data_IF_343052158047
#
_entry.id   IF_343052158047
#
_cell.length_a   1.000
_cell.length_b   1.000
_cell.length_c   1.000
_cell.angle_alpha   90.00
_cell.angle_beta   90.00
_cell.angle_gamma   90.00
#
_symmetry.space_group_name_H-M   'P 1'
#
loop_
_entity.id
_entity.type
_entity.pdbx_description
1 polymer ?
#
# COMPACT_ATOMS: atom_id res chain seq x y z
N UNK A 1 6.22 16.10 -27.96
CA UNK A 1 6.79 14.76 -27.99
C UNK A 1 5.31 13.76 -27.23
N UNK A 2 4.94 13.40 -28.47
CA UNK A 2 3.61 12.32 -28.11
C UNK A 2 3.49 11.25 -26.35
N UNK A 3 2.98 11.70 -25.57
CA UNK A 3 2.90 10.44 -23.87
C UNK A 3 1.69 9.11 -25.26
N UNK A 4 2.31 7.92 -25.56
CA UNK A 4 2.15 7.42 -25.86
C UNK A 4 2.04 6.16 -24.32
N UNK A 5 0.69 6.76 -23.65
CA UNK A 5 -0.27 5.59 -22.95
C UNK A 5 -0.50 4.62 -23.83
N UNK A 6 -0.05 3.86 -23.01
CA UNK A 6 -1.11 2.40 -23.83
C UNK A 6 -2.47 2.39 -24.26
N UNK A 7 -3.02 2.25 -25.16
CA UNK A 7 -4.30 3.01 -25.65
C UNK A 7 -5.79 1.62 -25.17
N UNK A 8 -5.02 1.01 -24.03
CA UNK A 8 -6.37 0.33 -23.27
C UNK A 8 -6.02 0.04 -22.04
N UNK A 9 -6.03 1.17 -21.16
CA UNK A 9 -6.14 0.96 -19.80
C UNK A 9 -7.47 2.04 -19.06
N UNK A 10 -8.64 1.98 -19.01
CA UNK A 10 -9.91 3.23 -18.83
C UNK A 10 -9.20 3.39 -17.52
N UNK A 11 -8.69 4.12 -16.66
CA UNK A 11 -8.40 4.69 -14.91
C UNK A 11 -9.36 5.33 -14.65
N UNK A 12 -9.73 5.23 -13.19
CA UNK A 12 -10.97 6.18 -12.46
C UNK A 12 -11.60 7.51 -13.31
N UNK A 13 -10.30 7.78 -13.24
CA UNK A 13 -10.14 9.63 -14.02
C UNK A 13 -10.61 9.48 -15.69
N UNK A 14 -10.32 8.92 -15.90
CA UNK A 14 -10.53 8.56 -17.80
C UNK A 14 -11.47 9.38 -18.31
N UNK A 15 -12.39 9.27 -18.13
CA UNK A 15 -13.40 10.27 -18.58
C UNK A 15 -13.68 11.67 -18.84
N UNK A 16 -12.75 12.34 -18.48
CA UNK A 16 -12.03 13.46 -18.75
C UNK A 16 -11.54 13.42 -20.19
N UNK A 17 -11.48 12.40 -20.84
CA UNK A 17 -10.54 12.25 -21.99
C UNK A 17 -11.60 12.07 -22.97
N UNK A 18 -12.56 11.48 -22.66
CA UNK A 18 -13.66 11.07 -23.52
C UNK A 18 -14.58 12.00 -24.03
N UNK A 19 -14.43 13.24 -23.38
CA UNK A 19 -14.94 14.66 -24.16
C UNK A 19 -13.82 15.78 -24.75
N UNK A 20 -14.13 16.55 -25.87
CA UNK A 20 -13.72 17.61 -25.68
C UNK A 20 -13.51 18.64 -25.14
N UNK A 21 -14.36 19.02 -24.19
CA UNK A 21 -14.33 19.73 -23.15
C UNK A 21 -13.47 19.37 -22.28
N UNK A 22 -13.09 18.84 -21.84
CA UNK A 22 -12.27 17.62 -20.79
C UNK A 22 -10.93 17.42 -21.48
N UNK A 23 -10.40 17.25 -22.54
CA UNK A 23 -9.32 17.60 -23.15
C UNK A 23 -9.04 18.95 -23.27
N UNK A 24 -9.97 19.94 -23.60
CA UNK A 24 -9.61 21.65 -23.36
C UNK A 24 -8.99 21.92 -21.60
N UNK A 25 -10.21 21.08 -20.74
CA UNK A 25 -9.46 21.59 -19.61
C UNK A 25 -8.41 20.85 -19.13
N UNK A 26 -7.86 19.52 -19.62
CA UNK A 26 -6.39 18.67 -18.99
C UNK A 26 -5.36 20.10 -19.95
N UNK A 27 -5.79 20.20 -21.17
CA UNK A 27 -4.66 21.33 -21.50
C UNK A 27 -4.45 22.44 -21.03
N UNK A 28 -5.42 23.15 -20.54
CA UNK A 28 -5.41 24.29 -19.44
C UNK A 28 -4.28 24.07 -18.43
N UNK A 29 -4.62 23.28 -17.55
CA UNK A 29 -4.23 22.98 -16.12
C UNK A 29 -2.93 22.50 -16.67
N UNK A 30 -2.24 21.53 -17.33
CA UNK A 30 -1.21 21.52 -17.84
C UNK A 30 -0.28 22.24 -17.88
N UNK A 31 -1.05 22.90 -18.82
CA UNK A 31 0.06 24.73 -19.06
C UNK A 31 -0.14 25.58 -17.89
N UNK A 32 -1.32 25.61 -16.68
CA UNK A 32 -0.88 26.31 -15.57
C UNK A 32 0.12 25.39 -14.59
N UNK A 33 0.17 24.22 -14.48
CA UNK A 33 1.29 23.23 -13.59
C UNK A 33 2.93 23.76 -14.21
N UNK A 34 2.31 23.59 -15.75
CA UNK A 34 3.67 24.07 -16.23
C UNK A 34 4.24 24.93 -16.22
N UNK A 35 3.76 26.40 -15.60
CA UNK A 35 4.29 27.47 -14.83
C UNK A 35 5.42 27.34 -13.98
N UNK A 36 5.14 26.67 -13.17
CA UNK A 36 6.09 25.95 -12.27
C UNK A 36 7.18 25.17 -12.29
N UNK A 37 8.36 25.20 -11.42
CA UNK A 37 9.67 24.58 -11.86
C UNK A 37 9.26 23.33 -10.99
N UNK A 38 9.21 22.12 -11.62
CA UNK A 38 9.17 20.86 -10.99
C UNK A 38 10.56 19.83 -10.68
N UNK A 39 11.38 20.78 -11.22
CA UNK A 39 12.92 19.96 -10.66
C UNK A 39 13.79 20.18 -9.52
N UNK A 40 13.31 20.72 -8.45
CA UNK A 40 13.74 20.30 -7.18
C UNK A 40 12.47 20.70 -6.36
N UNK A 41 12.23 19.04 -6.59
CA UNK A 41 11.07 18.93 -5.30
C UNK A 41 11.54 18.15 -4.37
N UNK A 42 11.83 18.76 -2.84
CA UNK A 42 12.13 17.90 -2.27
C UNK A 42 11.40 17.66 -0.95
N UNK A 43 10.42 18.20 -1.29
CA UNK A 43 9.02 17.68 -0.14
C UNK A 43 8.03 17.40 -0.90
N UNK A 44 6.85 16.19 -0.15
CA UNK A 44 5.55 16.31 -0.57
C UNK A 44 4.90 17.28 -1.23
N UNK A 45 4.51 17.76 -2.57
CA UNK A 45 3.67 19.35 -2.06
C UNK A 45 2.33 18.77 -2.27
N UNK A 46 2.20 17.32 -2.95
CA UNK A 46 0.93 17.11 -2.38
C UNK A 46 -0.47 16.77 -1.76
N UNK A 47 0.39 17.27 -0.45
CA UNK A 47 0.02 16.88 0.78
C UNK A 47 -1.06 18.17 1.04
N UNK A 48 -0.48 19.07 1.06
CA UNK A 48 -1.00 20.35 0.65
C UNK A 48 -2.50 20.47 0.31
N UNK A 49 -2.59 19.79 -1.19
CA UNK A 49 -3.35 19.90 -2.35
C UNK A 49 -4.31 18.45 -1.10
N UNK A 50 -3.96 17.69 -1.03
CA UNK A 50 -4.62 16.06 -0.12
C UNK A 50 -5.97 17.27 0.95
N UNK A 51 -5.24 17.79 1.91
CA UNK A 51 -5.36 18.37 3.20
C UNK A 51 -6.57 19.66 2.80
N UNK A 52 -6.35 20.26 1.47
CA UNK A 52 -7.74 21.34 1.53
C UNK A 52 -8.54 20.70 0.53
N UNK A 53 -8.49 19.76 -0.15
CA UNK A 53 -10.13 18.81 -0.64
C UNK A 53 -10.29 17.82 0.63
N UNK A 54 -9.73 16.82 1.49
CA UNK A 54 -10.19 16.08 2.72
C UNK A 54 -10.37 17.05 3.89
N UNK A 55 -11.40 17.54 4.23
CA UNK A 55 -11.00 18.42 5.86
C UNK A 55 -10.53 17.25 6.61
N UNK A 56 -10.17 17.74 8.27
CA UNK A 56 -9.83 17.02 9.14
C UNK A 56 -10.44 16.43 10.04
N UNK A 57 -11.89 16.21 9.85
CA UNK A 57 -12.85 15.24 10.41
C UNK A 57 -12.70 14.13 10.05
N UNK A 58 -12.89 13.81 8.47
CA UNK A 58 -12.89 12.93 7.51
C UNK A 58 -11.42 12.27 7.53
N UNK A 59 -10.34 12.62 7.34
CA UNK A 59 -9.13 12.20 7.80
C UNK A 59 -9.17 11.51 8.69
N UNK A 60 -9.53 12.20 10.14
CA UNK A 60 -9.41 11.83 11.30
C UNK A 60 -10.23 10.38 11.50
N UNK A 61 -11.38 10.47 10.98
CA UNK A 61 -11.95 9.13 11.14
C UNK A 61 -11.27 8.18 10.61
N UNK A 62 -10.81 8.13 9.00
CA UNK A 62 -10.07 7.66 8.54
C UNK A 62 -8.71 6.87 9.65
N UNK A 63 -8.35 7.74 10.32
CA UNK A 63 -6.79 7.58 10.80
C UNK A 63 -5.76 7.84 10.41
N UNK A 64 -6.03 8.97 9.34
CA UNK A 64 -4.91 9.40 8.16
C UNK A 64 -4.20 10.38 9.77
N UNK A 65 -2.78 10.67 9.48
CA UNK A 65 -1.62 11.21 9.82
C UNK A 65 -0.72 11.64 8.95
N UNK A 66 -0.45 12.91 8.66
CA UNK A 66 0.71 12.66 8.11
C UNK A 66 2.07 13.15 8.85
N UNK A 67 2.44 11.99 7.90
CA UNK A 67 4.07 11.78 8.72
C UNK A 67 5.15 13.32 7.75
N UNK A 68 5.47 13.98 9.09
CA UNK A 68 6.85 14.98 8.63
C UNK A 68 7.92 14.52 7.51
N UNK A 69 8.51 15.00 6.79
CA UNK A 69 9.18 14.61 5.29
C UNK A 69 10.45 14.03 6.09
N UNK A 70 10.92 14.98 7.04
CA UNK A 70 12.30 14.78 7.72
C UNK A 70 12.22 13.60 8.60
N UNK A 71 11.18 13.33 9.23
CA UNK A 71 11.13 12.01 10.02
C UNK A 71 10.94 10.67 9.00
N UNK A 72 10.40 10.75 7.67
CA UNK A 72 9.75 9.80 6.98
C UNK A 72 11.40 9.37 6.26
N UNK A 73 12.47 10.18 6.16
CA UNK A 73 13.62 10.69 5.32
C UNK A 73 14.24 9.47 6.71
N UNK A 74 14.52 10.37 7.51
CA UNK A 74 15.48 9.07 8.52
C UNK A 74 15.00 8.01 9.44
N UNK A 75 13.49 7.82 8.98
CA UNK A 75 13.18 5.80 9.51
C UNK A 75 13.70 5.19 8.00
N UNK A 76 13.54 5.95 6.85
CA UNK A 76 13.89 5.34 5.68
C UNK A 76 15.36 5.09 5.19
N UNK A 77 16.45 5.83 5.79
CA UNK A 77 17.73 6.01 5.97
C UNK A 77 17.80 4.82 6.71
N UNK A 78 16.92 4.69 8.03
CA UNK A 78 17.44 3.18 9.24
C UNK A 78 17.42 2.52 8.81
N UNK A 79 16.13 2.11 7.78
CA UNK A 79 15.77 0.39 7.62
C UNK A 79 16.18 0.12 6.14
N UNK A 80 16.17 1.21 5.27
CA UNK A 80 16.79 0.57 3.50
C UNK A 80 18.12 1.04 3.82
N UNK A 81 19.37 0.00 4.36
CA UNK A 81 20.46 -0.34 4.25
C UNK A 81 21.24 -0.24 3.04
N UNK A 82 20.89 -0.84 2.06
CA UNK A 82 21.29 -1.48 0.83
C UNK A 82 20.33 -0.91 -0.15
N UNK A 83 19.87 0.46 -0.43
CA UNK A 83 19.23 0.67 -1.02
C UNK A 83 19.34 -0.34 -2.99
N UNK A 84 20.33 -0.29 -3.42
CA UNK A 84 20.83 -0.88 -4.24
C UNK A 84 20.33 -2.67 -4.73
N UNK A 85 20.10 -3.27 -3.44
CA UNK A 85 19.63 -4.42 -3.32
C UNK A 85 18.78 -5.09 -2.84
N UNK A 86 18.01 -4.12 -1.76
CA UNK A 86 17.03 -4.22 -0.69
C UNK A 86 15.50 -3.12 -1.57
N UNK A 87 14.00 -4.13 -1.57
CA UNK A 87 12.90 -3.51 -1.97
C UNK A 87 12.39 -3.01 -0.75
N UNK A 88 11.66 -2.35 -1.29
CA UNK A 88 10.84 -1.53 0.23
C UNK A 88 8.94 -1.52 -0.14
N UNK A 89 8.17 -1.82 0.97
CA UNK A 89 6.70 -1.51 0.62
C UNK A 89 6.12 -0.63 1.66
N UNK A 90 5.75 0.09 1.54
CA UNK A 90 4.94 1.29 2.24
C UNK A 90 3.46 0.39 2.46
N UNK A 91 3.02 -0.12 3.09
CA UNK A 91 1.39 -0.76 3.11
C UNK A 91 0.11 0.04 3.26
N UNK A 92 0.28 1.12 3.56
CA UNK A 92 -0.38 2.32 3.72
C UNK A 92 -0.22 3.66 3.46
N UNK A 93 -0.21 3.83 2.29
CA UNK A 93 1.08 5.04 1.72
C UNK A 93 0.77 6.32 1.25
N UNK A 94 -0.86 6.38 1.41
CA UNK A 94 -1.29 7.94 1.67
C UNK A 94 -0.84 8.33 0.62
N UNK A 95 -0.29 9.77 0.74
CA UNK A 95 0.07 10.57 -0.83
C UNK A 95 1.50 10.39 -1.14
N UNK A 96 2.24 9.15 -0.44
CA UNK A 96 3.38 8.51 -0.92
C UNK A 96 4.18 9.06 -0.25
N UNK A 97 4.41 9.76 0.99
CA UNK A 97 5.86 10.21 1.48
C UNK A 97 7.13 9.18 2.08
N UNK A 98 6.53 8.01 2.66
CA UNK A 98 7.79 6.89 2.27
C UNK A 98 8.42 6.68 1.08
N UNK A 99 7.33 6.57 -0.11
CA UNK A 99 7.56 5.94 -1.18
C UNK A 99 8.23 7.21 -1.69
N UNK A 100 8.26 8.49 -1.94
CA UNK A 100 9.63 9.67 -2.33
C UNK A 100 10.51 9.32 -1.53
N UNK A 101 10.66 9.00 -0.22
CA UNK A 101 12.30 9.41 0.28
C UNK A 101 12.30 7.71 -0.03
N UNK A 102 12.06 6.75 -0.38
CA UNK A 102 12.59 5.25 -0.67
C UNK A 102 13.38 5.57 -1.96
N UNK A 103 12.70 6.15 -3.55
CA UNK A 103 12.74 6.73 -4.13
C UNK A 103 14.07 7.34 -4.50
N UNK A 104 13.73 8.78 -3.75
CA UNK A 104 15.15 9.43 -3.46
C UNK A 104 16.41 8.94 -2.78
N UNK A 105 16.41 8.04 -1.88
CA UNK A 105 17.33 7.10 -1.65
C UNK A 105 18.21 5.96 -2.54
N UNK A 106 17.50 5.32 -3.13
CA UNK A 106 17.38 4.49 -3.68
C UNK A 106 18.33 5.29 -5.42
N UNK A 107 17.62 6.34 -6.21
CA UNK A 107 18.61 7.13 -6.90
C UNK A 107 19.56 7.99 -6.38
N UNK A 108 19.75 8.37 -5.39
CA UNK A 108 21.24 8.79 -5.17
C UNK A 108 22.19 8.01 -5.23
N UNK A 109 21.77 6.47 -4.47
CA UNK A 109 22.71 5.44 -4.68
C UNK A 109 23.28 5.37 -5.81
N UNK A 110 22.11 5.04 -6.77
CA UNK A 110 22.18 4.43 -8.08
C UNK A 110 23.13 5.40 -9.04
N UNK A 111 22.93 6.77 -8.76
CA UNK A 111 23.80 7.91 -9.35
C UNK A 111 25.06 7.67 -8.80
N UNK A 112 25.37 7.42 -7.64
CA UNK A 112 26.47 7.35 -6.90
C UNK A 112 27.56 6.50 -7.39
N UNK A 113 26.56 5.31 -7.72
CA UNK A 113 27.29 4.06 -8.41
C UNK A 113 27.44 4.50 -10.29
N UNK A 114 27.09 5.29 -10.64
CA UNK A 114 27.44 5.92 -11.71
C UNK A 114 26.19 5.15 -13.24
N UNK A 115 25.02 4.27 -12.47
CA UNK A 115 24.17 4.52 -13.17
C UNK A 115 23.36 5.78 -13.97
N UNK A 116 22.80 5.10 -15.26
CA UNK A 116 22.01 5.99 -16.03
C UNK A 116 20.49 6.35 -15.52
N UNK A 117 19.91 6.92 -16.18
CA UNK A 117 18.81 7.39 -15.92
C UNK A 117 17.48 5.71 -16.34
N UNK A 118 17.45 5.44 -17.62
CA UNK A 118 16.58 4.19 -17.59
C UNK A 118 17.24 2.90 -16.81
N UNK A 119 18.06 2.66 -16.33
CA UNK A 119 18.04 1.45 -15.34
C UNK A 119 17.96 1.96 -13.84
N UNK A 120 18.05 3.40 -13.41
CA UNK A 120 17.50 3.79 -12.14
C UNK A 120 16.04 3.62 -12.25
N UNK A 121 15.42 4.28 -13.42
CA UNK A 121 14.02 4.16 -13.46
C UNK A 121 13.71 2.37 -13.46
N UNK A 122 13.61 1.47 -13.64
CA UNK A 122 13.78 0.55 -14.11
C UNK A 122 13.93 -0.14 -12.51
N UNK A 123 15.25 0.10 -12.35
CA UNK A 123 15.15 -0.40 -10.90
C UNK A 123 14.45 -0.14 -9.82
N UNK A 124 14.11 1.21 -9.90
CA UNK A 124 13.02 1.70 -8.77
C UNK A 124 11.39 1.06 -9.21
N UNK A 125 11.36 0.82 -9.73
CA UNK A 125 9.50 0.11 -10.51
C UNK A 125 9.89 -1.53 -9.69
N UNK A 126 10.87 -1.99 -9.57
CA UNK A 126 11.28 -3.28 -9.13
C UNK A 126 11.46 -2.98 -7.72
N UNK A 127 11.79 -2.10 -7.02
CA UNK A 127 11.94 -2.10 -5.93
C UNK A 127 11.48 -1.13 -4.64
N UNK A 128 10.22 -0.25 -5.45
CA UNK A 128 9.89 0.53 -4.17
C UNK A 128 8.11 0.28 -4.49
N UNK A 129 7.30 0.13 -3.51
CA UNK A 129 5.82 -0.37 -3.72
C UNK A 129 5.09 0.31 -2.87
N UNK A 130 3.84 0.58 -3.25
CA UNK A 130 3.08 1.22 -2.40
C UNK A 130 2.12 0.20 -2.25
N UNK A 131 1.05 0.11 -1.30
CA UNK A 131 -0.20 -0.04 -1.16
C UNK A 131 -1.61 1.10 0.16
N UNK A 132 -2.49 1.05 -0.91
CA UNK A 132 -3.54 2.21 0.13
C UNK A 132 -5.38 1.55 -0.21
N UNK A 133 -5.59 1.94 0.87
CA UNK A 133 -7.13 1.27 0.86
C UNK A 133 -8.36 2.46 0.15
N UNK A 134 -7.19 3.39 -0.21
CA UNK A 134 -8.14 4.90 -1.19
C UNK A 134 -7.26 4.99 -1.86
N UNK A 135 -8.42 5.17 -3.00
CA UNK A 135 -8.31 5.52 -4.63
C UNK A 135 -7.61 6.55 -4.71
N UNK A 136 -7.66 8.09 -4.20
CA UNK A 136 -7.18 9.19 -4.41
C UNK A 136 -5.91 8.96 -3.68
N UNK A 137 -5.64 8.72 -2.76
CA UNK A 137 -4.46 8.11 -1.71
C UNK A 137 -3.42 7.74 -2.61
N UNK A 138 -3.90 6.85 -3.63
CA UNK A 138 -3.00 5.80 -4.45
C UNK A 138 -3.01 7.02 -5.75
N UNK A 139 -3.68 7.85 -5.84
CA UNK A 139 -3.14 8.52 -6.99
C UNK A 139 -2.53 9.86 -6.86
N UNK A 140 -2.74 10.51 -5.75
CA UNK A 140 -1.53 11.27 -5.41
C UNK A 140 -0.24 10.54 -5.30
N UNK A 141 -0.10 9.75 -4.37
CA UNK A 141 1.19 8.92 -3.96
C UNK A 141 1.65 8.03 -5.47
N UNK A 142 0.98 7.75 -6.79
CA UNK A 142 1.05 7.82 -8.05
C UNK A 142 2.01 9.09 -8.57
N UNK A 143 1.33 10.12 -7.90
CA UNK A 143 2.29 11.81 -8.72
C UNK A 143 3.76 11.60 -7.98
N UNK A 144 3.21 11.80 -6.62
CA UNK A 144 4.48 11.63 -5.78
C UNK A 144 6.08 10.83 -6.44
N UNK A 145 5.56 9.84 -6.61
CA UNK A 145 5.95 8.81 -6.87
C UNK A 145 7.01 9.17 -8.20
N UNK A 146 6.28 9.60 -9.30
CA UNK A 146 6.87 10.59 -10.73
C UNK A 146 7.41 11.82 -10.20
N UNK A 147 7.28 12.44 -9.21
CA UNK A 147 8.05 13.82 -9.02
C UNK A 147 9.38 13.47 -7.79
N UNK A 148 9.68 12.17 -7.55
CA UNK A 148 10.57 11.30 -6.82
C UNK A 148 11.62 11.29 -7.82
N UNK A 149 11.05 10.68 -8.86
CA UNK A 149 11.75 10.28 -10.33
C UNK A 149 12.19 11.49 -11.12
N UNK A 150 12.01 12.93 -10.44
CA UNK A 150 12.35 13.86 -11.40
C UNK A 150 12.86 14.13 -12.49
N UNK A 151 14.18 14.13 -13.05
CA UNK A 151 15.14 14.35 -14.16
C UNK A 151 15.42 12.79 -14.89
N UNK A 152 15.14 12.05 -14.12
CA UNK A 152 15.28 10.59 -15.00
C UNK A 152 13.76 9.82 -15.62
N UNK A 153 13.05 11.04 -15.74
CA UNK A 153 11.54 10.64 -16.45
C UNK A 153 11.78 11.09 -17.95
N UNK A 154 13.20 11.90 -18.30
CA UNK A 154 13.11 12.49 -19.41
C UNK A 154 13.69 11.62 -20.78
N UNK A 155 14.27 10.45 -20.30
CA UNK A 155 14.44 9.56 -21.39
C UNK A 155 14.36 7.90 -20.83
N UNK A 156 12.84 8.01 -21.01
CA UNK A 156 12.94 6.55 -20.20
C UNK A 156 11.88 5.67 -21.43
N UNK A 157 11.87 4.10 -21.26
CA UNK A 157 11.33 3.13 -21.94
C UNK A 157 9.73 3.82 -21.02
N UNK A 158 8.93 2.50 -21.40
CA UNK A 158 7.45 2.38 -20.87
C UNK A 158 7.38 2.26 -19.29
N UNK A 159 6.81 3.34 -18.82
CA UNK A 159 6.75 3.46 -17.62
C UNK A 159 5.48 3.28 -16.45
N UNK A 160 5.98 2.22 -15.46
CA UNK A 160 5.07 1.64 -15.06
C UNK A 160 5.33 2.11 -13.24
N UNK A 161 4.52 2.90 -12.46
CA UNK A 161 4.28 2.98 -10.84
C UNK A 161 3.60 1.69 -10.54
N UNK A 162 4.46 1.02 -9.49
CA UNK A 162 4.14 -0.04 -8.72
C UNK A 162 3.23 0.55 -7.07
N UNK A 163 2.19 1.30 -7.41
CA UNK A 163 1.78 2.13 -6.28
C UNK A 163 0.27 1.49 -6.57
N UNK A 164 -0.62 0.51 -5.60
CA UNK A 164 -1.97 -0.34 -6.23
C UNK A 164 -3.37 0.23 -5.19
N UNK A 165 -4.25 -0.02 -5.54
CA UNK A 165 -5.21 -0.18 -4.78
C UNK A 165 -5.67 -1.26 -3.72
N UNK A 166 -5.57 -1.03 -2.74
CA UNK A 166 -5.71 -2.63 -2.05
C UNK A 166 -5.50 -2.40 -0.69
N UNK A 167 -6.20 -3.56 0.06
CA UNK A 167 -6.07 -3.81 1.53
C UNK A 167 -5.01 -4.34 2.17
N UNK A 168 -4.42 -3.96 2.86
CA UNK A 168 -3.15 -4.42 3.33
C UNK A 168 -3.95 -5.74 4.65
N UNK A 169 -4.51 -5.43 5.20
CA UNK A 169 -5.14 -6.16 6.25
C UNK A 169 -5.02 -7.82 5.58
N UNK A 170 -6.34 -7.65 4.50
CA UNK A 170 -6.85 -8.72 4.10
C UNK A 170 -7.68 -9.95 4.82
N UNK A 171 -8.92 -8.80 5.54
CA UNK A 171 -9.45 -9.23 6.26
C UNK A 171 -10.62 -10.35 6.33
N UNK A 172 -10.96 -11.12 4.85
CA UNK A 172 -11.72 -12.16 4.45
C UNK A 172 -11.03 -13.04 3.81
N UNK A 173 -9.67 -13.25 4.08
CA UNK A 173 -9.14 -14.77 3.85
C UNK A 173 -9.12 -15.90 4.82
N UNK A 174 -9.83 -16.63 4.54
CA UNK A 174 -9.73 -18.09 5.55
C UNK A 174 -8.97 -18.90 5.44
N UNK A 175 -7.69 -19.11 6.79
CA UNK A 175 -7.02 -19.82 5.94
C UNK A 175 -5.92 -19.33 5.70
N UNK A 176 -4.67 -18.90 6.58
CA UNK A 176 -3.71 -18.85 6.17
C UNK A 176 -2.55 -19.67 5.79
N UNK A 177 -3.33 -20.67 4.71
CA UNK A 177 -2.38 -22.10 4.00
C UNK A 177 -2.85 -21.25 2.68
N UNK A 178 -1.08 -20.86 1.87
CA UNK A 178 -1.51 -21.31 0.63
C UNK A 178 -2.33 -21.09 -0.39
N UNK A 179 -2.74 -20.29 -0.46
CA UNK A 179 -3.80 -19.53 -1.76
C UNK A 179 -3.34 -19.20 -2.75
N UNK A 180 -3.02 -20.53 -3.79
CA UNK A 180 -3.24 -20.39 -5.09
C UNK A 180 -4.16 -19.54 -5.94
N UNK A 181 -5.42 -19.22 -5.38
CA UNK A 181 -6.32 -18.83 -5.62
C UNK A 181 -7.63 -17.40 -4.66
N UNK A 182 -7.58 -16.32 -5.05
CA UNK A 182 -8.33 -15.38 -4.75
C UNK A 182 -9.75 -16.05 -4.76
N UNK A 183 -10.44 -15.72 -3.97
CA UNK A 183 -11.68 -15.40 -3.74
C UNK A 183 -12.48 -14.16 -3.04
N UNK A 184 -13.44 -13.98 -3.76
CA UNK A 184 -13.97 -12.63 -3.42
C UNK A 184 -15.65 -13.03 -3.11
N UNK A 185 -16.10 -12.32 -1.68
CA UNK A 185 -17.23 -12.97 -1.29
C UNK A 185 -18.57 -11.92 -1.94
N UNK A 186 -19.21 -12.29 -2.96
CA UNK A 186 -20.13 -10.88 -3.22
C UNK A 186 -21.04 -9.87 -2.62
N UNK A 187 -20.71 -10.76 -1.43
CA UNK A 187 -22.14 -10.19 -0.54
C UNK A 187 -21.66 -9.31 0.58
N UNK A 188 -20.28 -9.40 0.71
CA UNK A 188 -19.75 -8.46 1.49
C UNK A 188 -19.33 -7.24 1.25
N UNK A 189 -19.61 -6.81 -0.48
CA UNK A 189 -19.10 -5.41 -0.83
C UNK A 189 -19.92 -4.68 -1.10
N UNK A 190 -21.10 -4.28 -0.27
CA UNK A 190 -21.81 -3.54 -0.53
C UNK A 190 -21.45 -2.09 0.50
N UNK A 191 -20.16 -1.40 -0.06
CA UNK A 191 -19.67 -0.46 0.54
C UNK A 191 -20.58 0.93 -0.37
N UNK A 192 -21.32 0.58 -1.12
CA UNK A 192 -21.79 1.90 -1.60
C UNK A 192 -23.06 1.78 -1.60
N UNK A 193 -24.03 1.26 -0.50
CA UNK A 193 -25.28 1.26 -0.02
C UNK A 193 -25.26 1.14 1.36
N UNK A 194 -25.04 2.44 1.48
CA UNK A 194 -25.43 3.43 3.22
C UNK A 194 -26.90 3.41 3.46
N UNK A 195 -27.44 3.05 2.42
CA UNK A 195 -29.12 3.24 2.46
C UNK A 195 -30.48 2.35 2.68
N UNK A 196 -30.26 0.72 2.02
CA UNK A 196 -31.75 0.50 1.88
C UNK A 196 -31.42 -1.02 2.45
N UNK A 197 -32.11 -1.18 3.43
CA UNK A 197 -32.72 -2.01 4.22
C UNK A 197 -33.42 -3.04 3.46
N UNK A 198 -32.92 -4.23 3.51
CA UNK A 198 -33.62 -5.28 3.02
C UNK A 198 -33.59 -6.11 1.43
N UNK A 199 -32.60 -7.28 1.90
CA UNK A 199 -32.75 -8.37 1.03
C UNK A 199 -32.44 -9.53 1.84
N UNK A 200 -33.43 -10.35 2.79
CA UNK A 200 -32.74 -11.92 3.10
C UNK A 200 -32.54 -12.06 2.11
N UNK A 201 -31.79 -13.58 1.78
CA UNK A 201 -31.27 -14.63 0.85
C UNK A 201 -30.77 -14.25 -0.48
N UNK A 202 -29.75 -13.56 -0.42
CA UNK A 202 -28.13 -13.58 -1.61
C UNK A 202 -27.55 -15.35 -1.31
N UNK A 203 -27.96 -15.98 -2.01
CA UNK A 203 -27.03 -17.07 -1.94
C UNK A 203 -25.70 -16.67 -2.20
N UNK A 204 -24.39 -16.66 -1.39
CA UNK A 204 -23.45 -16.38 -1.33
C UNK A 204 -22.56 -16.63 -2.28
N UNK A 205 -22.38 -15.95 -3.46
CA UNK A 205 -21.44 -16.12 -4.91
C UNK A 205 -19.77 -15.66 -4.46
N UNK A 206 -19.01 -16.24 -5.02
CA UNK A 206 -17.97 -16.45 -4.81
C UNK A 206 -16.91 -15.70 -5.92
N UNK A 207 -16.16 -15.35 -6.62
CA UNK A 207 -15.53 -15.19 -7.22
C UNK A 207 -14.35 -15.29 -7.32
N UNK A 208 -13.21 -16.65 -7.81
CA UNK A 208 -12.47 -17.05 -8.12
C UNK A 208 -11.64 -16.80 -8.77
N UNK A 209 -9.97 -16.50 -8.56
CA UNK A 209 -9.47 -16.42 -9.37
C UNK A 209 -8.21 -17.15 -9.10
N UNK A 210 -7.18 -17.51 -9.78
CA UNK A 210 -5.83 -18.10 -9.68
C UNK A 210 -4.76 -17.61 -9.83
N UNK A 211 -3.90 -17.72 -9.04
CA UNK A 211 -2.79 -16.64 -9.09
C UNK A 211 -1.47 -17.67 -9.73
N UNK A 212 -1.28 -18.91 -9.33
CA UNK A 212 -0.29 -19.83 -9.96
C UNK A 212 -0.10 -19.57 -11.42
N UNK A 213 -0.85 -19.79 -12.22
CA UNK A 213 -0.53 -19.98 -13.92
C UNK A 213 -0.61 -18.30 -14.32
N UNK A 214 -0.73 -17.70 -13.59
CA UNK A 214 -0.01 -16.11 -13.95
C UNK A 214 1.23 -15.39 -13.68
N UNK A 215 1.93 -15.64 -14.55
CA UNK A 215 3.11 -15.16 -14.88
C UNK A 215 3.42 -13.86 -14.17
N UNK A 216 2.72 -12.99 -14.25
CA UNK A 216 2.51 -11.41 -13.86
C UNK A 216 1.00 -11.03 -13.52
N UNK A 217 1.02 -9.85 -13.00
CA UNK A 217 -0.13 -9.25 -12.50
C UNK A 217 -0.70 -8.19 -13.57
N UNK A 218 -0.44 -8.07 -15.07
CA UNK A 218 -0.55 -7.42 -16.11
C UNK A 218 -1.33 -8.93 -16.60
N UNK A 219 -0.95 -9.86 -16.98
CA UNK A 219 -1.28 -10.95 -17.58
C UNK A 219 -3.39 -11.36 -16.66
N UNK A 220 -3.02 -10.77 -15.58
CA UNK A 220 -4.02 -11.13 -14.87
C UNK A 220 -5.21 -10.23 -14.95
N UNK A 221 -4.87 -8.92 -14.60
CA UNK A 221 -5.41 -7.52 -15.05
C UNK A 221 -6.50 -7.87 -16.41
N UNK A 222 -5.38 -8.15 -17.43
CA UNK A 222 -6.06 -8.52 -19.01
C UNK A 222 -6.92 -9.50 -19.18
N UNK A 223 -6.79 -10.92 -17.78
CA UNK A 223 -7.82 -11.86 -18.00
C UNK A 223 -8.82 -11.34 -17.58
N UNK A 224 -9.28 -10.46 -16.70
CA UNK A 224 -10.03 -10.16 -15.58
C UNK A 224 -10.90 -8.82 -16.31
N UNK A 225 -10.28 -8.52 -16.93
CA UNK A 225 -11.50 -7.10 -17.58
C UNK A 225 -11.29 -7.63 -18.77
N UNK A 226 -11.24 -8.69 -19.76
CA UNK A 226 -11.71 -9.28 -21.05
C UNK A 226 -13.02 -10.22 -20.05
N UNK A 227 -12.85 -10.93 -19.06
CA UNK A 227 -13.92 -11.75 -18.45
C UNK A 227 -14.75 -10.91 -18.32
N UNK A 228 -14.80 -9.52 -17.60
CA UNK A 228 -15.47 -8.31 -16.99
C UNK A 228 -16.32 -7.89 -18.03
N UNK A 229 -15.55 -7.53 -19.20
CA UNK A 229 -16.11 -6.90 -20.52
C UNK A 229 -17.02 -7.55 -21.38
N UNK A 230 -16.73 -8.92 -21.20
CA UNK A 230 -17.46 -9.99 -22.02
C UNK A 230 -19.01 -10.67 -20.93
N UNK A 231 -19.13 -10.16 -19.85
CA UNK A 231 -20.25 -10.51 -18.88
C UNK A 231 -21.22 -9.21 -19.05
N UNK A 232 -20.39 -8.23 -19.43
CA UNK A 232 -21.65 -6.94 -19.54
C UNK A 232 -22.60 -7.14 -20.76
N UNK A 233 -22.40 -8.76 -21.50
CA UNK A 233 -23.08 -8.80 -22.83
C UNK A 233 -24.37 -9.40 -21.98
N UNK A 234 -24.27 -10.14 -20.57
CA UNK A 234 -25.37 -10.94 -20.46
C UNK A 234 -26.25 -9.67 -19.57
N UNK A 235 -26.93 -9.49 -19.53
CA UNK A 235 -28.10 -7.93 -19.13
C UNK A 235 -29.27 -8.42 -19.05
N UNK A 236 -29.77 -9.82 -19.03
CA UNK A 236 -30.63 -10.95 -19.17
C UNK A 236 -30.90 -12.16 -17.73
N UNK A 237 -30.89 -12.36 -17.06
CA UNK A 237 -30.67 -13.78 -16.32
C UNK A 237 -31.55 -14.66 -16.72
N UNK A 238 -32.36 -14.86 -18.00
CA UNK A 238 -33.23 -15.77 -18.65
C UNK A 238 -32.52 -16.21 -19.47
N UNK A 239 -31.71 -15.41 -20.22
CA UNK A 239 -30.81 -15.50 -21.72
C UNK A 239 -30.11 -16.63 -21.57
N UNK A 240 -29.52 -17.09 -22.39
CA UNK A 240 -28.58 -17.50 -22.79
C UNK A 240 -26.66 -17.22 -22.05
N UNK A 241 -26.09 -17.48 -21.14
CA UNK A 241 -24.61 -16.56 -21.23
C UNK A 241 -23.85 -17.19 -22.05
N UNK A 242 -22.83 -15.64 -22.33
CA UNK A 242 -21.89 -16.15 -23.39
C UNK A 242 -20.79 -17.21 -22.79
N UNK A 243 -20.01 -17.61 -24.06
CA UNK A 243 -19.28 -18.61 -23.80
C UNK A 243 -17.93 -17.74 -23.12
N UNK A 244 -17.14 -18.20 -22.30
CA UNK A 244 -16.24 -18.35 -21.58
C UNK A 244 -14.50 -18.79 -22.23
N UNK A 245 -14.95 -19.42 -22.62
CA UNK A 245 -14.12 -20.09 -24.08
C UNK A 245 -13.00 -19.55 -24.90
N UNK A 246 -13.55 -18.83 -25.64
CA UNK A 246 -12.73 -17.98 -26.34
C UNK A 246 -11.87 -17.11 -25.84
N UNK A 247 -12.60 -16.58 -24.27
CA UNK A 247 -11.51 -15.46 -23.38
C UNK A 247 -10.36 -16.50 -22.73
N UNK A 248 -10.45 -17.07 -22.03
CA UNK A 248 -9.82 -18.60 -21.38
C UNK A 248 -8.40 -19.51 -22.83
N UNK A 249 -8.82 -19.12 -23.69
CA UNK A 249 -7.96 -20.04 -25.12
C UNK A 249 -7.13 -18.96 -25.64
N UNK A 250 -7.22 -17.72 -25.29
CA UNK A 250 -6.42 -16.42 -25.33
C UNK A 250 -5.36 -16.27 -24.66
N UNK A 251 -5.37 -16.69 -22.53
CA UNK A 251 -4.88 -16.39 -21.76
C UNK A 251 -3.71 -17.80 -22.08
N UNK A 252 -3.83 -18.92 -23.02
CA UNK A 252 -3.16 -20.36 -22.61
C UNK A 252 -4.29 -21.10 -22.29
N UNK A 253 -5.64 -20.72 -21.88
CA UNK A 253 -6.08 -21.53 -20.53
C UNK A 253 -7.37 -22.57 -21.12
N UNK A 254 -6.82 -23.77 -21.43
CA UNK A 254 -7.47 -24.69 -22.32
C UNK A 254 -8.41 -25.56 -21.40
N UNK A 255 -9.84 -26.31 -21.79
CA UNK A 255 -10.51 -26.87 -21.40
C UNK A 255 -9.51 -28.37 -20.56
N UNK A 256 -8.74 -28.28 -20.79
CA UNK A 256 -7.67 -29.52 -20.19
C UNK A 256 -7.12 -28.99 -18.69
N UNK A 257 -6.58 -27.45 -19.07
CA UNK A 257 -6.12 -26.60 -17.77
C UNK A 257 -7.01 -27.07 -17.02
N UNK A 258 -5.93 -27.13 -15.81
CA UNK A 258 -6.84 -27.33 -14.11
C UNK A 258 -7.64 -26.23 -13.35
N UNK A 259 -7.02 -25.16 -13.62
CA UNK A 259 -8.14 -23.74 -14.04
C UNK A 259 -9.30 -23.55 -14.77
N UNK A 260 -9.31 -24.29 -15.70
CA UNK A 260 -10.60 -23.82 -16.61
C UNK A 260 -11.80 -23.55 -15.92
N UNK A 261 -12.43 -24.93 -15.41
CA UNK A 261 -14.08 -24.81 -14.72
C UNK A 261 -13.60 -23.54 -13.65
N UNK A 262 -12.45 -23.34 -12.50
CA UNK A 262 -12.95 -22.25 -11.74
C UNK A 262 -13.10 -20.64 -12.49
N UNK A 263 -12.47 -20.43 -13.77
CA UNK A 263 -12.56 -19.17 -14.01
C UNK A 263 -13.65 -19.02 -15.15
N UNK A 264 -14.07 -20.54 -15.30
CA UNK A 264 -15.54 -21.29 -16.05
C UNK A 264 -17.03 -20.31 -15.27
N UNK A 265 -16.60 -20.79 -14.05
CA UNK A 265 -17.56 -20.85 -12.83
C UNK A 265 -17.51 -19.45 -12.70
N UNK A 266 -16.08 -18.91 -12.41
CA UNK A 266 -16.18 -17.26 -11.96
C UNK A 266 -16.38 -16.08 -13.42
N UNK A 267 -16.87 -16.57 -14.15
CA UNK A 267 -17.27 -15.97 -15.56
C UNK A 267 -18.44 -15.84 -15.48
N UNK A 268 -19.53 -17.50 -14.94
CA UNK A 268 -20.66 -17.19 -15.05
C UNK A 268 -21.50 -15.87 -13.82
N UNK A 269 -20.41 -16.40 -12.44
CA UNK A 269 -20.58 -15.26 -11.33
C UNK A 269 -20.67 -13.97 -12.00
N UNK A 270 -19.95 -13.65 -12.61
CA UNK A 270 -19.91 -11.89 -13.12
C UNK A 270 -20.69 -11.97 -14.11
N UNK A 271 -21.27 -12.76 -15.02
CA UNK A 271 -22.44 -12.77 -15.72
C UNK A 271 -23.72 -12.60 -14.70
N UNK A 272 -24.07 -13.19 -13.66
CA UNK A 272 -25.11 -13.38 -13.30
C UNK A 272 -25.08 -11.91 -12.40
N UNK A 273 -24.05 -10.99 -11.76
CA UNK A 273 -24.31 -10.30 -10.73
C UNK A 273 -24.08 -8.90 -12.41
N UNK A 274 -24.04 -9.08 -13.33
CA UNK A 274 -24.15 -8.10 -14.60
C UNK A 274 -25.59 -8.11 -14.75
N UNK A 275 -26.53 -9.03 -14.53
CA UNK A 275 -27.95 -9.52 -15.19
C UNK A 275 -28.60 -8.89 -13.95
N UNK A 276 -27.86 -8.61 -12.88
CA UNK A 276 -28.28 -8.20 -11.22
C UNK A 276 -28.24 -6.79 -11.26
N UNK A 277 -27.35 -6.20 -12.36
CA UNK A 277 -27.27 -4.79 -12.05
C UNK A 277 -25.99 -4.37 -11.38
N UNK A 278 -25.42 -5.69 -10.16
CA UNK A 278 -24.77 -5.45 -9.54
C UNK A 278 -23.03 -5.33 -10.08
N UNK A 279 -22.75 -5.47 -11.35
CA UNK A 279 -21.52 -5.85 -11.84
C UNK A 279 -20.51 -4.61 -12.11
N UNK A 280 -20.44 -3.56 -11.98
CA UNK A 280 -19.58 -2.09 -12.16
C UNK A 280 -18.93 -1.79 -11.18
N UNK A 281 -18.50 -3.06 -10.12
CA UNK A 281 -16.86 -3.06 -9.43
C UNK A 281 -16.40 -4.09 -9.38
N UNK A 282 -16.69 -5.58 -9.54
CA UNK A 282 -16.17 -6.33 -10.06
C UNK A 282 -14.69 -6.73 -9.98
N UNK A 283 -14.66 -6.12 -11.61
CA UNK A 283 -13.53 -6.10 -12.03
C UNK A 283 -12.52 -5.08 -11.59
N UNK A 284 -12.70 -4.11 -10.96
CA UNK A 284 -12.08 -2.90 -10.32
C UNK A 284 -11.57 -3.74 -8.91
N UNK A 285 -12.64 -3.94 -8.59
CA UNK A 285 -12.28 -5.20 -6.61
C UNK A 285 -11.47 -6.22 -6.84
N UNK A 286 -11.29 -6.80 -7.92
CA UNK A 286 -10.45 -8.23 -8.55
C UNK A 286 -9.39 -7.63 -8.81
N UNK A 287 -9.15 -6.83 -9.28
CA UNK A 287 -7.52 -6.39 -9.73
C UNK A 287 -7.18 -5.73 -8.71
N UNK A 288 -7.94 -4.97 -7.50
CA UNK A 288 -7.28 -3.99 -6.36
C UNK A 288 -6.87 -5.68 -5.17
N UNK A 289 -7.86 -6.30 -5.45
CA UNK A 289 -7.29 -7.24 -4.00
C UNK A 289 -5.98 -8.24 -4.57
N UNK A 290 -5.84 -8.54 -5.59
CA UNK A 290 -4.70 -9.54 -6.30
C UNK A 290 -3.06 -8.78 -5.41
N UNK A 291 -3.09 -7.63 -5.54
CA UNK A 291 -2.00 -6.86 -5.54
C UNK A 291 -1.51 -6.88 -4.25
N UNK A 292 -1.93 -6.75 -3.11
CA UNK A 292 -1.51 -7.00 -2.12
C UNK A 292 -1.20 -8.65 -1.80
N UNK A 293 -1.89 -9.65 -2.32
CA UNK A 293 -1.49 -10.96 -2.44
C UNK A 293 -0.51 -11.39 -2.77
N UNK A 294 -0.40 -10.59 -4.04
CA UNK A 294 0.83 -11.25 -4.76
C UNK A 294 2.09 -10.80 -3.86
N UNK A 295 2.29 -9.20 -3.63
CA UNK A 295 3.06 -9.03 -2.90
C UNK A 295 3.24 -9.49 -1.45
N UNK A 296 2.62 -10.69 -0.92
CA UNK A 296 2.96 -11.52 0.30
C UNK A 296 2.90 -12.71 -0.06
N UNK A 297 3.34 -12.82 -1.38
CA UNK A 297 3.60 -14.67 -1.48
C UNK A 297 4.77 -15.09 -1.18
N UNK A 298 5.23 -16.15 -1.03
CA UNK A 298 6.92 -16.47 -0.73
C UNK A 298 7.85 -16.22 -2.28
N UNK A 299 8.84 -15.33 -1.84
CA UNK A 299 9.43 -15.12 -3.16
C UNK A 299 9.47 -13.80 -3.78
N UNK A 300 7.88 -12.77 -3.36
CA UNK A 300 7.86 -11.79 -3.52
C UNK A 300 7.89 -10.70 -2.74
N UNK A 301 7.99 -10.60 -1.19
CA UNK A 301 8.03 -10.33 -0.53
C UNK A 301 9.24 -9.28 -0.18
N UNK A 302 9.32 -8.18 0.71
CA UNK A 302 9.93 -7.01 0.15
C UNK A 302 10.66 -7.70 1.78
N UNK A 303 12.49 -6.50 1.23
CA UNK A 303 12.86 -6.49 2.39
C UNK A 303 12.59 -5.77 3.58
N UNK A 304 12.14 -5.03 3.44
CA UNK A 304 12.12 -3.50 4.19
C UNK A 304 10.81 -3.22 4.50
N UNK A 305 9.72 -2.77 5.06
CA UNK A 305 8.47 -2.45 5.26
C UNK A 305 8.72 -0.82 6.32
N UNK A 306 8.10 0.41 5.73
CA UNK A 306 8.05 1.82 6.49
C UNK A 306 7.00 1.99 5.57
N UNK A 307 6.15 2.84 6.94
CA UNK A 307 4.63 3.65 6.83
C UNK A 307 4.23 4.19 8.24
N UNK A 308 3.29 4.96 7.96
CA UNK A 308 2.54 4.87 8.87
C UNK A 308 1.37 4.42 9.32
N UNK A 309 1.61 3.66 9.97
CA UNK A 309 -0.38 2.88 9.92
C UNK A 309 -0.92 3.77 10.34
N UNK A 310 -3.08 3.04 9.85
CA UNK A 310 -4.04 3.92 10.31
C UNK A 310 -4.13 4.07 12.00
N UNK A 311 -4.16 5.30 12.49
CA UNK A 311 -4.53 5.14 13.78
C UNK A 311 -6.44 5.06 14.07
N UNK A 312 -6.46 3.85 14.20
CA UNK A 312 -7.65 3.59 14.29
C UNK A 312 -8.45 3.24 15.84
N UNK A 313 -8.94 3.63 16.53
CA UNK A 313 -9.16 3.04 18.05
C UNK A 313 -10.52 2.27 17.80
N UNK A 314 -10.44 0.85 17.99
CA UNK A 314 -11.65 0.26 18.48
C UNK A 314 -12.87 0.22 18.94
N UNK A 315 -12.92 1.54 19.32
CA UNK A 315 -14.22 2.21 19.72
C UNK A 315 -14.96 2.86 19.09
N UNK A 316 -14.00 3.47 17.91
CA UNK A 316 -14.40 3.79 16.47
C UNK A 316 -14.84 3.03 15.27
N UNK A 317 -14.40 1.60 15.27
CA UNK A 317 -14.70 0.60 14.32
C UNK A 317 -16.30 0.24 14.51
N UNK A 318 -16.90 -0.13 13.09
CA UNK A 318 -18.19 -0.44 12.78
C UNK A 318 -18.33 -1.86 13.82
N UNK A 319 -19.13 -2.01 14.18
CA UNK A 319 -19.30 -3.66 15.07
C UNK A 319 -19.08 -4.56 14.28
N UNK A 320 -19.15 -5.29 12.60
CA UNK A 320 -18.43 -5.79 11.85
C UNK A 320 -16.90 -5.67 12.50
N UNK A 321 -15.93 -4.53 12.09
CA UNK A 321 -14.65 -4.64 12.30
C UNK A 321 -14.54 -5.08 13.36
N UNK A 322 -15.16 -4.59 14.62
CA UNK A 322 -14.63 -4.72 15.69
C UNK A 322 -14.29 -6.45 16.10
N UNK A 323 -15.24 -7.10 15.33
CA UNK A 323 -15.45 -8.69 15.30
C UNK A 323 -14.31 -9.55 15.17
N UNK A 324 -13.91 -8.76 13.72
CA UNK A 324 -12.86 -9.03 12.90
C UNK A 324 -11.37 -8.81 13.35
N UNK A 325 -11.12 -7.34 13.80
CA UNK A 325 -10.39 -6.89 14.75
C UNK A 325 -9.74 -8.08 15.50
N UNK A 326 -10.87 -7.83 16.56
CA UNK A 326 -10.81 -9.47 17.69
C UNK A 326 -10.51 -10.41 17.65
N UNK A 327 -10.72 -10.54 16.32
CA UNK A 327 -10.82 -12.16 15.67
C UNK A 327 -9.11 -12.44 15.28
N UNK A 328 -8.44 -11.60 14.95
CA UNK A 328 -6.75 -11.46 14.42
C UNK A 328 -6.32 -11.18 15.21
N UNK A 329 -6.49 -10.11 16.37
CA UNK A 329 -5.62 -9.42 17.26
C UNK A 329 -5.80 -11.07 18.44
N UNK A 330 -6.41 -11.82 18.75
CA UNK A 330 -6.35 -13.24 19.36
C UNK A 330 -5.54 -13.75 18.29
N UNK A 331 -5.42 -14.05 17.25
CA UNK A 331 -4.93 -14.81 16.24
C UNK A 331 -3.12 -14.63 16.33
N UNK A 332 -2.98 -13.18 16.88
CA UNK A 332 -1.84 -12.60 16.59
C UNK A 332 -1.33 -12.51 18.18
N UNK A 333 -1.51 -12.98 19.27
CA UNK A 333 -1.46 -12.49 20.48
C UNK A 333 -1.26 -11.14 20.81
N UNK A 334 -2.20 -10.29 20.45
CA UNK A 334 -2.04 -8.91 20.74
C UNK A 334 -3.39 -8.29 21.64
N UNK A 335 -4.19 -9.44 21.82
CA UNK A 335 -5.57 -8.86 22.58
C UNK A 335 -5.00 -9.12 24.06
N UNK A 336 -5.38 -8.10 24.64
CA UNK A 336 -5.02 -7.76 26.01
C UNK A 336 -6.46 -7.84 26.86
N UNK A 337 -7.40 -8.41 26.49
CA UNK A 337 -9.01 -8.04 26.87
C UNK A 337 -9.50 -6.94 27.15
N UNK A 338 -10.96 -7.44 27.49
CA UNK A 338 -12.37 -6.48 27.60
C UNK A 338 -11.84 -5.46 28.43
N UNK A 339 -10.65 -5.21 29.66
CA UNK A 339 -10.55 -4.03 30.03
C UNK A 339 -9.90 -2.85 29.46
N UNK A 340 -9.22 -3.39 28.37
CA UNK A 340 -8.51 -2.09 27.92
C UNK A 340 -8.65 -2.29 26.31
N UNK A 341 -10.17 -2.66 25.84
CA UNK A 341 -10.30 -2.54 24.77
C UNK A 341 -10.94 -1.51 24.15
N UNK A 342 -11.15 -0.55 24.95
CA UNK A 342 -11.83 0.44 24.01
C UNK A 342 -10.50 1.69 23.80
N UNK A 343 -9.13 1.24 23.94
CA UNK A 343 -8.02 1.40 24.22
C UNK A 343 -6.85 1.14 23.63
N UNK A 344 -7.88 0.02 22.75
CA UNK A 344 -6.64 -0.89 21.67
C UNK A 344 -7.43 -0.26 20.16
N UNK A 345 -6.42 -0.17 19.21
CA UNK A 345 -6.51 0.65 18.07
C UNK A 345 -5.56 -0.76 16.76
N UNK A 346 -6.00 0.00 15.98
CA UNK A 346 -5.49 -0.84 14.64
C UNK A 346 -4.11 -1.12 14.40
N UNK A 347 -3.40 0.03 15.12
CA UNK A 347 -1.71 -0.34 14.88
C UNK A 347 -0.74 -1.24 14.92
N UNK A 348 -0.72 -1.86 16.39
CA UNK A 348 0.02 -3.03 16.60
C UNK A 348 -0.77 -4.25 15.52
N UNK A 349 -1.90 -4.69 15.15
CA UNK A 349 -2.46 -5.36 14.63
C UNK A 349 -2.35 -5.25 12.80
N UNK A 350 -2.05 -4.03 12.83
CA UNK A 350 -2.20 -3.54 11.07
C UNK A 350 -0.38 -3.88 11.08
N UNK A 351 0.90 -3.68 11.89
CA UNK A 351 2.20 -3.45 11.98
C UNK A 351 2.27 -4.93 12.05
N UNK A 352 2.40 -5.90 12.91
CA UNK A 352 2.28 -7.66 12.80
C UNK A 352 2.33 -8.35 11.86
N UNK A 353 0.53 -7.44 10.95
CA UNK A 353 0.18 -8.54 9.91
C UNK A 353 0.77 -7.79 8.61
N UNK A 354 0.85 -6.71 8.67
CA UNK A 354 1.96 -6.13 7.21
C UNK A 354 3.21 -7.21 7.12
N UNK A 355 3.68 -7.18 8.71
CA UNK A 355 5.26 -7.84 8.75
C UNK A 355 5.24 -9.45 8.28
N UNK A 356 3.68 -10.47 8.71
CA UNK A 356 3.42 -11.15 8.75
C UNK A 356 3.40 -12.04 6.83
N UNK A 357 2.94 -10.88 6.44
CA UNK A 357 2.24 -10.60 4.75
C UNK A 357 3.22 -10.89 4.08
N UNK A 358 3.97 -9.18 4.13
CA UNK A 358 4.53 -8.72 2.80
C UNK A 358 6.70 -8.64 3.25
N UNK A 359 7.02 -8.93 4.36
CA UNK A 359 8.13 -8.82 4.87
C UNK A 359 9.07 -10.24 4.71
N UNK A 360 9.84 -10.18 4.19
CA UNK A 360 10.89 -11.79 4.21
C UNK A 360 11.38 -11.98 5.63
N UNK A 361 11.53 -12.94 6.02
CA UNK A 361 12.82 -13.40 6.97
C UNK A 361 13.93 -12.91 7.23
N UNK A 362 13.99 -12.31 8.18
CA UNK A 362 15.27 -11.54 8.62
C UNK A 362 15.01 -9.54 7.80
N UNK A 363 14.07 -9.55 6.54
CA UNK A 363 13.84 -8.21 6.72
C UNK A 363 13.24 -7.12 7.56
N UNK A 364 14.15 -6.01 7.56
CA UNK A 364 13.75 -4.96 8.89
C UNK A 364 12.33 -4.03 8.55
N UNK A 365 11.84 -3.30 9.56
CA UNK A 365 10.43 -3.03 9.46
C UNK A 365 10.75 -1.38 10.13
N UNK A 366 10.38 -0.13 9.86
CA UNK A 366 10.17 0.98 10.34
C UNK A 366 8.91 1.87 10.29
N UNK A 367 8.48 1.84 11.66
CA UNK A 367 7.00 2.10 11.60
C UNK A 367 6.44 3.36 12.50
N UNK A 368 6.09 4.88 11.94
CA UNK A 368 5.36 5.63 13.29
C UNK A 368 4.48 5.01 13.68
N UNK A 369 4.30 5.77 15.03
CA UNK A 369 3.39 5.01 16.10
C UNK A 369 2.71 5.56 17.10
N UNK A 370 1.80 5.37 17.78
CA UNK A 370 1.05 6.29 19.05
C UNK A 370 2.14 6.15 20.38
N UNK A 371 2.63 6.98 20.92
CA UNK A 371 3.50 7.01 21.77
C UNK A 371 3.42 5.86 22.73
N UNK A 372 1.95 5.47 23.19
CA UNK A 372 1.09 5.00 24.21
C UNK A 372 1.81 3.54 23.89
N UNK A 373 2.11 3.00 22.29
CA UNK A 373 3.02 1.75 21.87
C UNK A 373 4.23 1.39 22.73
N UNK A 374 5.08 2.35 23.42
CA UNK A 374 5.94 2.62 24.00
C UNK A 374 5.89 1.79 25.53
N UNK A 375 4.72 1.91 26.20
CA UNK A 375 4.56 1.83 27.67
C UNK A 375 3.00 1.38 27.97
N UNK A 376 1.92 1.21 27.24
CA UNK A 376 0.54 1.01 27.62
C UNK A 376 0.02 -0.53 27.89
N UNK A 377 -0.69 -0.77 28.39
CA UNK A 377 -0.51 -2.41 28.48
C UNK A 377 -1.62 -2.67 27.15
N UNK A 378 -2.27 -1.98 26.86
CA UNK A 378 -2.95 -2.00 25.61
C UNK A 378 -1.77 -2.79 24.31
N UNK A 379 -0.70 -2.32 24.68
CA UNK A 379 0.12 -3.12 23.51
C UNK A 379 1.38 -4.10 24.11
N UNK A 380 1.12 -4.15 25.40
CA UNK A 380 1.78 -5.70 26.33
C UNK A 380 2.40 -6.67 24.85
N UNK A 381 1.34 -6.98 24.70
CA UNK A 381 1.42 -7.99 23.80
C UNK A 381 2.26 -8.03 22.08
N UNK A 382 1.91 -6.32 21.95
CA UNK A 382 2.94 -6.41 20.64
C UNK A 382 4.41 -6.18 21.52
N UNK A 383 4.34 -5.46 21.79
CA UNK A 383 6.27 -5.26 22.90
C UNK A 383 6.90 -6.58 22.98
N UNK A 384 5.57 -7.67 23.68
CA UNK A 384 6.50 -8.89 23.50
C UNK A 384 6.81 -9.52 22.07
N UNK A 385 6.50 -9.31 20.95
CA UNK A 385 6.66 -9.85 19.65
C UNK A 385 6.86 -11.15 19.58
N UNK A 386 5.71 -11.55 20.10
CA UNK A 386 5.40 -13.04 19.96
C UNK A 386 3.67 -12.80 19.27
N UNK A 387 3.78 -13.04 17.80
CA UNK A 387 2.95 -12.52 17.39
C UNK A 387 2.46 -13.74 16.55
N UNK A 388 1.48 -14.43 16.82
CA UNK A 388 0.55 -15.75 16.64
C UNK A 388 1.58 -16.94 17.36
N UNK A 389 1.87 -18.12 16.27
CA UNK A 389 2.34 -19.15 16.86
C UNK A 389 4.28 -19.20 16.13
N UNK A 390 4.74 -18.70 14.89
CA UNK A 390 5.46 -19.00 14.07
C UNK A 390 6.07 -17.37 13.46
N UNK A 391 5.38 -16.44 13.72
CA UNK A 391 6.04 -14.99 13.58
C UNK A 391 6.64 -14.88 14.89
N UNK A 392 7.86 -13.46 15.02
CA UNK A 392 8.62 -13.17 15.42
C UNK A 392 8.77 -11.33 15.53
N UNK A 393 8.75 -10.85 16.05
CA UNK A 393 9.09 -9.56 16.08
C UNK A 393 10.32 -8.95 16.84
N UNK A 394 11.33 -8.80 16.22
CA UNK A 394 12.49 -8.20 17.24
C UNK A 394 12.27 -6.81 16.95
N UNK A 395 12.05 -5.71 17.85
CA UNK A 395 12.10 -4.44 18.35
C UNK A 395 13.93 -3.94 18.75
N UNK A 396 14.56 -3.63 17.01
CA UNK A 396 16.07 -2.93 17.47
C UNK A 396 16.41 -1.98 18.10
N UNK A 397 15.22 -0.43 17.62
CA UNK A 397 15.07 0.45 18.04
C UNK A 397 13.94 1.26 18.32
N UNK A 398 14.01 2.20 18.93
CA UNK A 398 12.73 3.37 19.33
C UNK A 398 13.14 4.20 19.23
N UNK A 399 12.52 5.18 18.72
CA UNK A 399 12.18 6.97 19.17
C UNK A 399 11.24 7.54 19.83
N UNK A 400 11.20 7.98 20.54
CA UNK A 400 10.30 8.70 21.59
C UNK A 400 10.55 10.32 20.89
N UNK A 401 9.46 10.66 20.24
CA UNK A 401 9.17 11.82 19.67
C UNK A 401 8.45 12.69 20.72
N UNK A 402 8.19 12.43 21.21
CA UNK A 402 7.26 13.51 22.82
C UNK A 402 8.42 14.37 23.19
N UNK A 403 9.58 14.68 23.35
CA UNK A 403 10.67 15.38 23.86
C UNK A 403 11.12 16.17 22.57
N UNK A 404 10.69 15.63 21.32
CA UNK A 404 11.22 16.76 19.78
C UNK A 404 11.19 18.22 19.93
N UNK A 405 11.95 18.99 19.51
CA UNK A 405 11.19 20.25 19.36
C UNK A 405 11.30 20.65 17.73
N UNK A 406 10.51 21.12 17.18
CA UNK A 406 9.33 22.11 17.53
C UNK A 406 8.29 20.69 17.90
N UNK A 407 7.34 21.29 19.11
CA UNK A 407 6.01 20.44 19.22
C UNK A 407 4.99 20.54 18.40
N UNK A 408 4.34 19.56 18.17
CA UNK A 408 2.92 19.55 17.37
C UNK A 408 3.04 18.92 15.60
N UNK A 409 4.21 18.50 15.45
CA UNK A 409 4.52 18.01 14.12
C UNK A 409 3.41 16.79 13.61
N UNK A 410 2.82 16.24 15.26
CA UNK A 410 1.79 15.01 15.33
C UNK A 410 0.65 16.16 16.04
N UNK A 411 -0.86 15.51 15.70
CA UNK A 411 -1.77 15.81 16.34
C UNK A 411 -2.01 15.42 17.99
N UNK A 412 -1.42 14.41 17.81
CA UNK A 412 -1.30 13.32 19.42
C UNK A 412 0.53 12.95 19.32
N UNK A 413 0.98 12.72 20.80
CA UNK A 413 2.14 12.02 21.30
C UNK A 413 2.25 11.13 20.47
N UNK A 414 3.60 10.64 19.46
CA UNK A 414 3.75 9.75 18.93
C UNK A 414 5.31 9.19 18.87
N UNK A 415 5.68 7.79 18.33
CA UNK A 415 6.86 7.50 18.41
C UNK A 415 7.47 6.73 17.10
N UNK A 416 8.23 6.24 17.05
CA UNK A 416 8.83 5.17 15.89
C UNK A 416 9.45 3.83 16.38
N UNK A 417 8.95 2.76 15.89
CA UNK A 417 9.49 1.52 16.32
C UNK A 417 10.40 0.80 15.35
N UNK A 418 11.50 0.72 15.32
CA UNK A 418 12.42 -0.54 14.21
C UNK A 418 12.77 -1.99 14.73
N UNK A 419 12.77 -2.91 13.82
CA UNK A 419 12.53 -4.13 14.38
C UNK A 419 12.86 -5.07 12.97
N UNK A 420 12.96 -6.39 13.20
CA UNK A 420 13.35 -7.36 12.47
C UNK A 420 12.34 -8.55 12.58
N UNK A 421 12.04 -9.13 10.79
CA UNK A 421 11.38 -9.97 11.29
C UNK A 421 11.50 -11.17 11.56
N UNK A 422 11.62 -12.36 12.17
CA UNK A 422 12.20 -13.88 12.49
C UNK A 422 10.65 -14.36 12.55
N UNK A 423 10.90 -15.74 11.56
CA UNK A 423 10.38 -17.38 11.61
C UNK A 423 10.64 -18.23 12.50
N UNK A 424 9.96 -18.87 13.24
CA UNK A 424 10.35 -20.00 14.12
C UNK A 424 10.39 -21.26 12.79
N UNK A 425 10.63 -21.84 12.38
CA UNK A 425 10.80 -22.80 11.24
C UNK A 425 11.40 -24.13 11.83
N UNK A 426 11.89 -24.42 13.03
CA UNK A 426 12.40 -25.50 14.01
C UNK A 426 11.33 -26.29 14.78
N UNK A 427 11.18 -27.27 15.41
CA UNK A 427 10.68 -27.91 16.89
C UNK A 427 11.40 -27.92 17.42
N UNK A 428 12.96 -27.60 17.54
CA UNK A 428 13.22 -27.31 18.78
C UNK A 428 13.27 -26.44 19.82
N UNK A 429 12.77 -26.45 21.42
CA UNK A 429 12.32 -25.15 21.67
C UNK A 429 13.41 -24.56 22.52
N UNK A 430 14.48 -24.99 22.15
CA UNK A 430 15.57 -24.38 22.71
C UNK A 430 16.29 -22.67 22.38
N UNK A 431 15.92 -23.48 20.96
CA UNK A 431 16.56 -22.23 19.89
C UNK A 431 15.47 -21.22 19.43
N UNK A 432 14.68 -20.11 20.36
CA UNK A 432 13.52 -19.36 19.73
C UNK A 432 14.35 -17.91 19.14
N UNK A 433 13.83 -17.55 18.03
CA UNK A 433 14.47 -16.56 17.60
C UNK A 433 13.90 -15.14 18.37
N UNK A 434 15.07 -14.25 17.86
CA UNK A 434 15.12 -12.89 19.01
C UNK A 434 13.47 -12.20 18.59
N UNK A 435 12.92 -11.66 19.66
CA UNK A 435 11.56 -10.68 19.84
C UNK A 435 11.16 -10.07 21.42
N UNK A 436 10.47 -8.75 21.24
CA UNK A 436 10.66 -8.00 22.00
C UNK A 436 11.15 -7.32 21.85
N UNK A 437 11.11 -6.29 23.17
CA UNK A 437 11.51 -4.80 23.33
C UNK A 437 13.08 -4.66 23.55
N UNK A 438 13.42 -3.86 23.23
CA UNK A 438 15.27 -4.42 23.22
C UNK A 438 15.35 -3.96 24.93
N UNK A 439 15.79 -4.97 25.77
CA UNK A 439 16.16 -5.32 27.18
C UNK A 439 16.73 -3.62 27.78
N UNK A 440 17.38 -3.02 26.83
CA UNK A 440 17.49 -1.53 27.22
C UNK A 440 17.10 -0.18 26.15
N UNK A 441 16.32 0.86 27.06
CA UNK A 441 15.34 1.34 25.92
C UNK A 441 17.31 2.57 25.22
N UNK A 442 17.35 2.34 24.57
CA UNK A 442 18.48 3.08 23.65
C UNK A 442 17.42 4.30 23.19
N UNK A 443 16.86 5.27 23.99
CA UNK A 443 16.34 6.00 23.12
C UNK A 443 17.83 6.98 22.26
N UNK A 444 17.76 6.61 21.47
CA UNK A 444 18.50 7.30 20.19
C UNK A 444 17.49 8.27 20.12
N UNK A 445 17.81 9.21 20.78
CA UNK A 445 17.72 10.88 19.88
C UNK A 445 18.14 11.10 18.77
N UNK A 446 17.70 11.05 17.60
CA UNK A 446 18.55 11.89 16.71
C UNK A 446 19.10 12.76 17.05
N UNK A 447 20.54 12.63 17.26
CA UNK A 447 21.58 13.87 17.62
C UNK A 447 20.93 14.60 16.85
N UNK A 448 20.62 15.86 17.77
CA UNK A 448 20.70 17.64 16.74
C UNK A 448 21.70 17.85 15.87
N UNK A 449 22.63 16.96 15.41
CA UNK A 449 23.75 16.66 14.95
C UNK A 449 23.61 16.16 13.58
N UNK A 450 22.80 14.82 13.54
CA UNK A 450 22.39 14.46 12.35
C UNK A 450 21.39 14.55 11.78
N UNK A 451 20.34 15.88 12.30
CA UNK A 451 19.12 16.47 11.98
C UNK A 451 19.78 18.21 11.61
N UNK A 452 21.04 18.83 11.79
CA UNK A 452 21.39 20.18 11.31
C UNK A 452 22.51 19.81 9.76
N UNK A 453 22.63 18.37 10.01
CA UNK A 453 23.95 17.93 8.63
C UNK A 453 22.67 18.31 7.30
N UNK A 454 21.58 17.84 7.14
CA UNK A 454 20.43 17.91 6.34
C UNK A 454 20.09 19.55 6.10
N UNK A 455 20.29 20.10 7.30
CA UNK A 455 19.99 21.85 6.65
C UNK A 455 20.92 22.37 6.11
N UNK A 456 22.11 22.18 6.03
CA UNK A 456 23.41 22.56 5.42
C UNK A 456 24.05 22.25 4.52
N UNK A 457 23.66 21.18 3.07
CA UNK A 457 23.95 21.21 1.94
C UNK A 457 23.62 22.19 1.23
N UNK A 458 24.30 23.28 1.07
CA UNK A 458 24.89 24.36 0.27
C UNK A 458 23.73 25.26 -0.55
N UNK A 459 23.12 25.90 -0.40
CA UNK A 459 23.50 27.76 -1.15
C UNK A 459 24.46 27.67 -2.30
N UNK A 460 24.59 27.76 -2.94
CA UNK A 460 25.34 28.01 -4.07
C UNK A 460 25.33 29.55 -3.95
N UNK A 461 26.37 30.24 -4.02
CA UNK A 461 26.02 31.36 -3.83
C UNK A 461 25.51 32.15 -5.76
N UNK A 462 24.47 32.89 -5.10
CA UNK A 462 24.12 33.03 -6.66
C UNK A 462 25.16 34.47 -7.26
N UNK A 463 25.54 34.37 -8.39
CA UNK A 463 26.39 34.97 -8.64
C UNK A 463 25.73 36.65 -8.58
N UNK A 464 26.65 37.50 -8.15
CA UNK A 464 26.78 39.14 -7.91
C UNK A 464 26.21 39.07 -9.49
N UNK A 465 25.39 40.41 -10.19
CA UNK A 465 25.32 41.15 -11.24
C UNK A 465 26.65 41.76 -10.68
N UNK A 466 27.45 41.95 -11.79
CA UNK A 466 27.97 43.02 -12.34
C UNK A 466 27.14 44.06 -13.27
N UNK A 467 26.91 45.06 -12.51
CA UNK A 467 26.53 46.19 -13.24
C UNK A 467 27.74 46.60 -13.14
N UNK A 468 28.22 47.27 -14.67
CA UNK A 468 29.48 48.64 -14.98
C UNK A 468 28.79 48.61 -16.40
N UNK A 469 28.92 49.99 -16.67
CA UNK A 469 28.77 50.57 -18.04
C UNK A 469 27.67 51.00 -18.99
#
# INVERSE_FOLDING_TARGET
>A
MGWHLQRHRVRFFDWILLTDEGRKLLTRTVRRIGMFSWTDIEHDALKILYESVINADVRKGMGEYYTPDWLAEGITQQVLTDPLSQSALDPSCGSGTFIFQAIRRITNAAEEAGRDSPRIVEHVQNHVFGLDIHPVSVMLARVTYLLALGKHLQNRDDLWVPVHLGDSMQWYQPGDHENSVIKIETDGVDLAAIEHEGALFSIARTLAFPLDSMDDTDTFDQLVSAMTDRAKEHTDPTATRPDAEPILKRFGITTQHSEYAMLEETFNVLCDLNAEGRDSIWGFYARNQVRPLWLSMPGRRVDVLIGNPPWVAYRYMTFDLQQKYKAFAQKYNLWEGREVATHQDLVALFIARSVAKFLEDGGTFGFVTPLTVLSRKAYHGFRKGLWGSNLRGEFTELWDLDNMRPRGFFPVPSAVVFGTRHTKYTLDLDDQPLHGFPSTKRSSLVSETHLVGLKRRKRSPSLRRRTSS
#
